data_IF_216823066911
#
_entry.id   IF_216823066911
#
_cell.length_a   1.000
_cell.length_b   1.000
_cell.length_c   1.000
_cell.angle_alpha   90.00
_cell.angle_beta   90.00
_cell.angle_gamma   90.00
#
_symmetry.space_group_name_H-M   'P 1'
#
loop_
_entity.id
_entity.type
_entity.pdbx_description
1 polymer ?
#
# COMPACT_ATOMS: atom_id res chain seq x y z
N UNK A 1 21.71 -13.69 12.94
CA UNK A 1 21.82 -11.53 12.78
C UNK A 1 20.96 -11.84 11.15
N UNK A 2 21.53 -12.26 10.31
CA UNK A 2 20.42 -12.55 8.99
C UNK A 2 19.72 -12.76 8.90
N UNK A 3 18.78 -14.02 9.61
CA UNK A 3 17.60 -14.29 9.60
C UNK A 3 16.78 -12.95 10.01
N UNK A 4 16.71 -12.02 11.20
CA UNK A 4 16.40 -11.04 11.59
C UNK A 4 16.29 -9.67 10.84
N UNK A 5 17.29 -9.50 9.82
CA UNK A 5 17.43 -8.49 8.61
C UNK A 5 16.62 -9.09 7.38
N UNK A 6 16.42 -10.29 7.26
CA UNK A 6 15.46 -10.54 6.27
C UNK A 6 14.43 -10.35 6.32
N UNK A 7 13.74 -11.00 7.76
CA UNK A 7 12.26 -10.74 8.19
C UNK A 7 11.65 -9.72 8.51
N UNK A 8 13.03 -8.83 8.96
CA UNK A 8 12.32 -7.14 9.08
C UNK A 8 12.10 -6.12 8.22
N UNK A 9 13.20 -6.49 6.80
CA UNK A 9 12.56 -6.17 5.61
C UNK A 9 11.92 -6.89 5.06
N UNK A 10 10.95 -8.08 4.98
CA UNK A 10 10.28 -9.06 4.33
C UNK A 10 8.60 -8.45 5.17
N UNK A 11 8.85 -8.04 6.56
CA UNK A 11 7.52 -8.01 7.14
C UNK A 11 6.75 -6.45 6.16
N UNK A 12 7.83 -5.06 6.77
CA UNK A 12 7.76 -3.94 6.59
C UNK A 12 7.31 -3.97 4.83
N UNK A 13 8.32 -4.84 3.55
CA UNK A 13 7.95 -4.96 2.54
C UNK A 13 6.68 -4.93 2.37
N UNK A 14 6.10 -6.59 2.80
CA UNK A 14 4.76 -7.21 2.38
C UNK A 14 3.62 -6.17 3.35
N UNK A 15 4.06 -5.50 4.43
CA UNK A 15 3.27 -4.65 5.15
C UNK A 15 2.64 -3.65 3.80
N UNK A 16 3.52 -2.81 3.85
CA UNK A 16 3.06 -1.54 2.77
C UNK A 16 2.99 -2.22 1.62
N UNK A 17 3.56 -3.39 0.62
CA UNK A 17 2.98 -3.87 -0.40
C UNK A 17 1.47 -4.17 -0.59
N UNK A 18 0.94 -4.19 0.58
CA UNK A 18 -0.49 -4.37 0.64
C UNK A 18 -0.95 -3.42 0.80
N UNK A 19 -0.88 -2.00 1.20
CA UNK A 19 -1.02 -0.85 1.64
C UNK A 19 -1.46 0.20 0.60
N UNK A 20 -0.10 -0.47 -0.61
CA UNK A 20 -0.39 0.14 -1.90
C UNK A 20 -1.23 -0.36 -3.27
N UNK A 21 -1.13 -1.99 -2.95
CA UNK A 21 -1.94 -2.98 -3.40
C UNK A 21 -3.43 -2.29 -3.10
N UNK A 22 -3.83 -2.06 -2.18
CA UNK A 22 -5.45 -1.46 -1.48
C UNK A 22 -5.33 -0.43 -2.22
N UNK A 23 -4.64 0.84 -1.84
CA UNK A 23 -4.93 2.06 -2.72
C UNK A 23 -5.20 1.66 -4.09
N UNK A 24 -4.21 1.19 -5.09
CA UNK A 24 -4.27 0.84 -6.83
C UNK A 24 -5.33 0.13 -6.87
N UNK A 25 -6.13 -1.47 -6.20
CA UNK A 25 -7.44 -1.42 -6.23
C UNK A 25 -8.70 -0.31 -5.77
N UNK A 26 -8.65 0.65 -5.06
CA UNK A 26 -9.60 1.86 -5.00
C UNK A 26 -9.43 2.54 -6.15
N UNK A 27 -8.22 2.87 -6.90
CA UNK A 27 -8.51 3.42 -8.16
C UNK A 27 -8.46 2.63 -9.31
N UNK A 28 -8.38 1.45 -9.50
CA UNK A 28 -8.82 0.40 -10.15
C UNK A 28 -10.28 0.17 -10.73
N UNK A 29 -10.95 0.44 -9.51
CA UNK A 29 -12.80 0.34 -9.15
C UNK A 29 -13.31 1.53 -9.67
N UNK A 30 -12.66 2.65 -9.64
CA UNK A 30 -12.91 4.09 -9.77
C UNK A 30 -13.20 4.07 -11.56
N UNK A 31 -11.89 3.42 -11.80
CA UNK A 31 -12.08 3.51 -13.56
C UNK A 31 -12.63 3.12 -14.39
N UNK A 32 -12.91 1.49 -13.61
CA UNK A 32 -13.65 0.17 -13.47
C UNK A 32 -15.33 0.94 -13.86
N UNK A 33 -15.82 1.62 -13.39
CA UNK A 33 -17.12 2.58 -13.08
C UNK A 33 -17.38 3.25 -13.97
N UNK A 34 -16.35 4.64 -14.10
CA UNK A 34 -16.75 5.21 -14.98
C UNK A 34 -16.26 5.13 -16.18
N UNK A 35 -15.14 4.27 -16.66
CA UNK A 35 -15.04 4.20 -17.89
C UNK A 35 -14.43 2.49 -18.74
N UNK A 36 -15.49 1.79 -17.95
CA UNK A 36 -15.70 0.14 -18.24
C UNK A 36 -15.60 0.00 -19.43
N UNK A 37 -16.10 0.15 -20.45
CA UNK A 37 -15.31 0.38 -21.85
C UNK A 37 -13.86 0.16 -22.28
N UNK A 38 -12.88 1.47 -21.60
CA UNK A 38 -11.91 1.52 -22.03
C UNK A 38 -11.46 0.66 -21.10
N UNK A 39 -11.25 0.23 -19.63
CA UNK A 39 -10.86 -1.04 -18.87
C UNK A 39 -11.51 -2.27 -19.22
N UNK A 40 -12.07 -2.46 -20.22
CA UNK A 40 -12.13 -3.70 -20.49
C UNK A 40 -11.42 -4.10 -22.00
N UNK A 41 -11.03 -3.13 -22.66
CA UNK A 41 -10.23 -3.16 -23.77
C UNK A 41 -8.62 -3.30 -23.72
N UNK A 42 -8.26 -2.47 -22.36
CA UNK A 42 -6.74 -2.48 -21.83
C UNK A 42 -6.84 -3.25 -20.66
N UNK A 43 -7.77 -4.59 -20.18
CA UNK A 43 -7.68 -4.34 -18.83
C UNK A 43 -6.30 -5.50 -18.53
N UNK A 44 -5.71 -6.30 -19.58
CA UNK A 44 -4.36 -6.97 -19.11
C UNK A 44 -3.34 -5.39 -18.61
N UNK A 45 -3.33 -4.94 -19.50
CA UNK A 45 -2.05 -3.31 -18.99
C UNK A 45 -2.27 -2.60 -18.57
N UNK A 46 -3.77 -2.21 -17.70
CA UNK A 46 -4.11 -1.35 -16.76
C UNK A 46 -3.67 -2.30 -15.71
N UNK A 47 -4.31 -3.75 -15.50
CA UNK A 47 -4.38 -4.34 -14.14
C UNK A 47 -3.11 -5.25 -13.77
N UNK A 48 -1.94 -5.63 -14.64
CA UNK A 48 -1.11 -6.56 -14.14
C UNK A 48 0.36 -5.67 -13.62
N UNK A 49 0.45 -4.70 -14.78
CA UNK A 49 2.00 -4.53 -14.45
C UNK A 49 1.44 -3.21 -12.87
N UNK A 50 0.66 -2.60 -12.65
CA UNK A 50 0.57 -1.42 -11.75
C UNK A 50 0.73 -2.50 -10.24
N UNK A 51 0.21 -4.19 -10.26
CA UNK A 51 0.20 -4.48 -9.20
C UNK A 51 1.39 -5.38 -8.73
N UNK A 52 1.94 -5.23 -10.13
CA UNK A 52 3.68 -6.11 -9.70
C UNK A 52 4.36 -5.04 -9.27
N UNK A 53 4.18 -3.64 -9.73
CA UNK A 53 4.93 -2.63 -9.46
C UNK A 53 4.83 -2.25 -8.15
N UNK A 54 3.28 -1.97 -7.26
CA UNK A 54 3.10 -2.27 -6.01
C UNK A 54 3.16 -3.45 -5.07
N UNK A 55 3.56 -4.31 -5.48
CA UNK A 55 4.64 -5.66 -4.81
C UNK A 55 5.95 -5.22 -5.18
N UNK A 56 6.45 -4.99 -6.03
CA UNK A 56 8.13 -5.46 -6.04
C UNK A 56 8.42 -4.32 -5.57
N UNK A 57 8.37 -2.87 -5.85
CA UNK A 57 8.72 -1.61 -5.62
C UNK A 57 9.07 -1.70 -3.92
N UNK A 58 8.08 -1.77 -2.70
CA UNK A 58 8.12 -1.93 -1.59
C UNK A 58 9.05 -3.00 -0.94
N UNK A 59 9.01 -4.23 -1.78
CA UNK A 59 9.92 -5.47 -1.18
C UNK A 59 11.45 -5.06 -1.48
N UNK A 60 11.62 -4.43 -2.90
CA UNK A 60 13.39 -3.89 -3.11
C UNK A 60 13.62 -2.65 -1.90
N UNK A 61 12.38 -1.96 -1.75
CA UNK A 61 12.93 -0.62 -0.95
C UNK A 61 13.31 -1.18 0.46
N UNK A 62 12.55 -1.67 0.66
CA UNK A 62 12.83 -2.80 2.47
C UNK A 62 13.98 -2.92 2.43
N UNK A 63 14.29 -3.97 2.01
CA UNK A 63 15.60 -4.90 1.29
C UNK A 63 16.75 -3.80 1.37
N UNK A 64 16.76 -3.14 0.93
CA UNK A 64 18.14 -2.06 0.79
C UNK A 64 18.30 -1.20 1.65
N UNK A 65 16.88 -0.75 2.52
CA UNK A 65 17.21 0.65 3.45
C UNK A 65 17.29 -0.11 4.80
N UNK A 66 17.40 -1.75 4.85
CA UNK A 66 17.45 -2.93 5.98
C UNK A 66 19.19 -2.93 5.71
N UNK A 67 19.82 -3.27 4.80
CA UNK A 67 20.95 -3.83 4.80
C UNK A 67 21.82 -2.32 4.34
N UNK A 68 22.09 -1.39 4.17
CA UNK A 68 22.60 -0.42 2.95
C UNK A 68 22.95 0.23 4.24
N UNK A 69 21.31 1.29 4.80
CA UNK A 69 21.55 2.54 5.39
C UNK A 69 22.32 1.99 6.82
N UNK A 70 23.47 3.43 7.02
CA UNK A 70 24.45 3.23 7.34
C UNK A 70 24.42 3.19 9.01
N UNK A 71 23.65 2.34 9.77
CA UNK A 71 23.69 2.20 10.75
C UNK A 71 24.05 0.59 11.28
N UNK A 72 24.16 0.15 13.34
CA UNK A 72 24.33 -0.92 12.93
C UNK A 72 22.78 -1.47 14.00
N UNK A 73 22.27 -2.37 12.75
CA UNK A 73 21.58 -3.45 13.52
C UNK A 73 21.39 -3.90 14.92
N UNK A 74 20.67 -3.58 16.02
CA UNK A 74 21.24 -4.24 17.25
C UNK A 74 19.88 -5.18 17.10
N UNK A 75 19.63 -6.14 16.99
CA UNK A 75 18.38 -7.25 16.79
C UNK A 75 18.41 -8.16 18.24
N UNK A 76 17.47 -8.26 18.91
CA UNK A 76 17.46 -8.75 20.12
C UNK A 76 16.27 -9.98 20.04
N UNK A 77 16.74 -11.17 20.03
CA UNK A 77 16.16 -12.20 19.80
C UNK A 77 15.25 -12.68 20.86
N UNK A 78 15.18 -11.59 21.72
CA UNK A 78 13.89 -11.90 22.96
C UNK A 78 13.15 -11.09 22.65
N UNK A 79 13.09 -9.73 21.74
CA UNK A 79 12.01 -9.21 21.37
C UNK A 79 10.85 -9.85 20.59
N UNK A 80 9.48 -9.79 20.69
CA UNK A 80 8.73 -10.56 19.52
C UNK A 80 9.52 -9.82 18.05
N UNK A 81 9.74 -10.57 17.26
CA UNK A 81 9.78 -10.29 16.09
C UNK A 81 11.53 -10.09 15.87
N UNK A 82 12.32 -10.08 16.04
CA UNK A 82 13.51 -9.52 16.30
C UNK A 82 14.23 -8.10 16.57
N UNK A 83 12.72 -7.47 17.06
CA UNK A 83 13.00 -5.50 17.66
C UNK A 83 12.13 -5.31 16.06
N UNK A 84 12.93 -3.63 16.33
CA UNK A 84 12.92 -2.56 14.97
C UNK A 84 13.63 -2.76 14.37
N UNK A 85 13.75 -2.47 12.86
CA UNK A 85 15.09 -2.32 12.19
C UNK A 85 15.63 -0.69 12.95
N UNK A 86 17.13 -0.84 12.97
CA UNK A 86 17.66 0.49 13.32
C UNK A 86 17.38 1.50 12.68
N UNK A 87 16.99 1.64 11.68
CA UNK A 87 16.41 3.04 10.61
C UNK A 87 14.94 3.52 11.77
N UNK A 88 14.77 3.00 12.56
CA UNK A 88 13.23 3.52 13.31
C UNK A 88 13.67 4.30 14.31
N UNK A 89 14.87 4.10 14.70
CA UNK A 89 15.22 4.74 16.40
C UNK A 89 15.44 6.37 15.54
N UNK A 90 15.96 6.53 14.17
CA UNK A 90 16.08 7.97 13.74
C UNK A 90 15.22 8.68 13.66
N UNK A 91 14.32 9.68 14.69
CA UNK A 91 13.05 10.04 14.52
C UNK A 91 12.81 10.83 13.05
N UNK A 92 13.78 11.07 12.00
CA UNK A 92 13.68 11.80 11.05
C UNK A 92 13.21 11.04 10.12
N UNK A 93 13.71 9.91 9.62
CA UNK A 93 14.16 8.82 8.50
C UNK A 93 12.37 7.85 8.78
N UNK A 94 12.37 7.46 10.38
CA UNK A 94 11.41 6.75 10.94
C UNK A 94 10.08 7.46 9.81
N UNK A 95 9.64 8.77 11.12
CA UNK A 95 8.52 9.73 10.55
C UNK A 95 8.43 9.81 8.95
N UNK A 96 9.73 9.93 8.09
CA UNK A 96 9.14 9.94 6.70
C UNK A 96 9.03 8.77 6.38
N UNK A 97 9.81 7.83 6.67
CA UNK A 97 9.44 6.70 5.37
C UNK A 97 8.10 5.97 6.27
N UNK A 98 7.37 6.57 7.40
CA UNK A 98 5.97 6.11 7.71
C UNK A 98 4.64 6.93 6.87
N UNK A 99 5.03 8.26 6.90
CA UNK A 99 4.29 9.40 6.65
C UNK A 99 3.71 8.84 5.12
N UNK A 100 5.17 8.78 3.71
CA UNK A 100 5.35 8.44 2.97
C UNK A 100 4.34 6.82 2.57
N UNK A 101 5.19 6.02 2.93
CA UNK A 101 4.66 4.43 3.07
C UNK A 101 3.32 4.25 3.63
N UNK A 102 2.62 4.97 4.63
CA UNK A 102 1.61 4.48 5.38
C UNK A 102 0.81 5.39 5.46
N UNK A 103 0.70 6.80 5.92
CA UNK A 103 -0.34 7.58 6.31
C UNK A 103 -1.03 8.37 4.90
N UNK A 104 0.30 8.67 3.53
CA UNK A 104 -0.40 9.22 2.51
C UNK A 104 -1.14 8.06 1.71
N UNK A 105 -0.59 6.57 1.25
CA UNK A 105 -1.41 5.72 0.39
C UNK A 105 -3.15 5.41 2.00
N UNK A 106 -2.94 5.80 2.79
CA UNK A 106 -3.65 5.46 4.04
C UNK A 106 -5.08 6.42 3.51
N UNK A 107 -4.85 7.37 3.99
CA UNK A 107 -5.32 8.96 3.81
C UNK A 107 -6.33 8.29 2.23
N UNK A 108 -5.38 8.15 1.09
CA UNK A 108 -5.92 8.13 -0.41
C UNK A 108 -7.15 7.08 -0.29
N UNK A 109 -6.26 5.93 0.30
CA UNK A 109 -7.43 5.03 0.22
C UNK A 109 -8.71 5.47 0.84
N UNK A 110 -9.19 5.69 2.05
CA UNK A 110 -9.67 6.07 2.48
C UNK A 110 -11.12 7.19 1.49
N UNK A 111 -10.08 8.03 1.14
CA UNK A 111 -10.69 9.33 0.07
C UNK A 111 -11.26 8.70 -1.03
N UNK A 112 -10.78 8.04 -1.62
CA UNK A 112 -10.90 7.16 -2.40
C UNK A 112 -12.33 6.08 -2.22
N UNK A 113 -12.49 5.37 -1.10
CA UNK A 113 -13.59 4.72 -0.77
C UNK A 113 -14.61 5.72 -0.64
N UNK A 114 -14.59 6.91 0.45
CA UNK A 114 -16.10 7.63 0.50
C UNK A 114 -16.47 8.15 -0.46
N UNK A 115 -15.66 8.60 -1.53
CA UNK A 115 -16.06 8.91 -2.98
C UNK A 115 -17.04 7.93 -3.69
N UNK A 116 -16.31 7.25 -3.82
CA UNK A 116 -17.15 5.85 -4.62
C UNK A 116 -18.68 4.74 -3.35
N UNK A 117 -18.77 4.94 -2.47
CA UNK A 117 -19.68 5.12 -1.46
C UNK A 117 -20.65 5.96 -1.85
N UNK A 118 -20.45 7.66 -1.37
CA UNK A 118 -21.49 8.50 -2.00
C UNK A 118 -21.89 8.37 -3.30
N UNK A 119 -21.10 7.83 -4.41
CA UNK A 119 -21.75 7.73 -5.75
C UNK A 119 -22.33 6.88 -5.92
N UNK A 120 -22.21 5.62 -5.25
CA UNK A 120 -23.46 4.25 -5.21
C UNK A 120 -24.52 4.09 -4.24
N UNK A 121 -24.64 5.05 -3.74
CA UNK A 121 -25.80 5.63 -2.77
C UNK A 121 -26.39 6.90 -3.20
N UNK A 122 -26.00 7.12 -4.16
CA UNK A 122 -26.68 8.38 -4.76
C UNK A 122 -27.86 7.93 -6.07
N UNK A 123 -26.54 6.98 -6.85
CA UNK A 123 -27.04 5.89 -7.99
C UNK A 123 -28.36 5.07 -7.58
N UNK A 124 -28.30 4.69 -6.36
CA UNK A 124 -29.48 3.69 -5.60
C UNK A 124 -30.46 4.89 -5.18
N UNK A 125 -30.30 5.87 -4.81
CA UNK A 125 -31.28 6.32 -4.34
C UNK A 125 -32.09 7.25 -5.64
N UNK A 126 -31.49 7.59 -6.75
CA UNK A 126 -32.16 7.76 -8.37
C UNK A 126 -33.01 6.72 -8.87
N UNK A 127 -32.05 5.33 -8.63
CA UNK A 127 -32.98 4.05 -9.24
C UNK A 127 -34.67 3.96 -8.73
N UNK A 128 -34.43 4.05 -7.62
CA UNK A 128 -35.40 4.00 -6.02
C UNK A 128 -36.74 4.62 -6.49
N UNK A 129 -36.54 5.95 -7.01
CA UNK A 129 -37.31 7.09 -7.34
C UNK A 129 -38.22 6.76 -8.71
N UNK A 130 -37.19 6.27 -9.43
CA UNK A 130 -37.91 5.87 -10.91
C UNK A 130 -39.22 4.92 -10.53
N UNK A 131 -38.78 3.57 -10.04
CA UNK A 131 -39.69 2.95 -9.85
C UNK A 131 -40.89 2.90 -8.68
N UNK A 132 -41.25 4.26 -7.93
CA UNK A 132 -42.24 4.67 -7.22
C UNK A 132 -43.24 5.29 -8.24
#
# INVERSE_FOLDING_TARGET
TQFCSFWVAYNYGVYVAGLFLMAFESIERYFLIFHERFVRKWCFIIHYPPILICFICPLIFYNLIVNIYPCENVYSYVAYVCGGACYQFQAIIDTLVYLIHVVFPTMFIIFATMILLLHLTYQKQAMKLENT
#
